data_IF_376562775544
#
_entry.id   IF_376562775544
#
_cell.length_a   1.000
_cell.length_b   1.000
_cell.length_c   1.000
_cell.angle_alpha   90.00
_cell.angle_beta   90.00
_cell.angle_gamma   90.00
#
_symmetry.space_group_name_H-M   'P 1'
#
loop_
_entity.id
_entity.type
_entity.pdbx_description
1 polymer ?
#
# COMPACT_ATOMS: atom_id res chain seq x y z
N UNK A 1 -2.75 -4.47 9.96
CA UNK A 1 -1.87 -3.43 11.00
C UNK A 1 -0.72 -2.34 9.70
N UNK A 2 -0.28 -2.95 8.92
CA UNK A 2 -0.24 -2.09 7.77
C UNK A 2 -0.72 -1.95 6.53
N UNK A 3 -1.23 -3.58 6.08
CA UNK A 3 -2.06 -3.93 4.98
C UNK A 3 -3.63 -3.28 5.39
N UNK A 4 -4.55 -3.56 6.36
CA UNK A 4 -5.61 -3.28 6.90
C UNK A 4 -5.38 -1.34 6.63
N UNK A 5 -4.80 -0.85 7.45
CA UNK A 5 -4.59 0.87 6.87
C UNK A 5 -4.37 1.61 5.33
N UNK A 6 -3.59 0.75 4.36
CA UNK A 6 -3.29 0.82 3.15
C UNK A 6 -5.04 0.74 2.66
N UNK A 7 -5.68 -0.43 2.84
CA UNK A 7 -7.39 -0.55 2.46
C UNK A 7 -7.67 0.64 2.91
N UNK A 8 -8.12 0.75 4.31
CA UNK A 8 -9.06 1.44 4.74
C UNK A 8 -8.76 2.85 3.83
N UNK A 9 -7.10 3.28 3.77
CA UNK A 9 -7.12 4.39 3.14
C UNK A 9 -7.22 4.29 1.58
N UNK A 10 -7.24 3.44 1.07
CA UNK A 10 -7.81 3.29 -0.01
C UNK A 10 -9.55 3.40 -0.53
N UNK A 11 -9.81 2.56 0.66
CA UNK A 11 -11.48 3.09 0.07
C UNK A 11 -11.68 4.41 -0.05
N UNK A 12 -11.09 5.10 1.64
CA UNK A 12 -11.56 6.32 1.94
C UNK A 12 -11.10 7.49 0.74
N UNK A 13 -10.15 7.61 -0.01
CA UNK A 13 -9.59 8.02 -1.12
C UNK A 13 -9.80 7.82 -2.25
N UNK A 14 -10.78 6.82 -2.64
CA UNK A 14 -11.39 6.06 -3.84
C UNK A 14 -10.14 5.50 -4.73
N UNK A 15 -9.31 5.32 -4.30
CA UNK A 15 -8.10 4.40 -5.12
C UNK A 15 -8.14 3.11 -5.02
N UNK A 16 -8.16 3.14 -6.48
CA UNK A 16 -8.09 1.12 -7.13
C UNK A 16 -6.58 0.77 -6.77
N UNK A 17 -6.64 -0.74 -6.74
CA UNK A 17 -5.69 -1.13 -6.59
C UNK A 17 -4.60 -0.83 -8.13
N UNK A 18 -5.43 -1.03 -8.82
CA UNK A 18 -4.56 -0.98 -10.12
C UNK A 18 -3.53 0.25 -10.31
N UNK A 19 -4.30 1.51 -10.02
CA UNK A 19 -3.77 2.81 -9.49
C UNK A 19 -2.33 2.76 -8.86
N UNK A 20 -2.88 2.46 -7.51
CA UNK A 20 -1.59 1.80 -6.50
C UNK A 20 -0.63 0.90 -7.14
N UNK A 21 -0.64 0.07 -7.92
CA UNK A 21 0.14 -1.04 -8.24
C UNK A 21 1.11 -0.20 -9.26
N UNK A 22 0.14 0.76 -10.12
CA UNK A 22 1.19 1.41 -11.20
C UNK A 22 2.04 2.30 -10.55
N UNK A 23 1.46 3.33 -9.31
CA UNK A 23 2.51 4.27 -8.62
C UNK A 23 3.44 3.21 -8.07
N UNK A 24 3.51 2.50 -7.60
CA UNK A 24 4.68 2.08 -6.59
C UNK A 24 5.50 0.92 -7.87
N UNK A 25 4.81 0.32 -9.17
CA UNK A 25 5.96 0.13 -10.15
C UNK A 25 6.03 -1.55 -9.70
N UNK A 26 4.85 -2.07 -9.37
CA UNK A 26 4.51 -3.47 -9.29
C UNK A 26 3.33 -3.80 -10.31
N UNK A 27 3.24 -5.37 -10.53
CA UNK A 27 2.07 -5.86 -11.22
C UNK A 27 0.79 -5.76 -10.42
N UNK A 28 -0.07 -5.85 -11.24
CA UNK A 28 -2.15 -5.69 -10.44
C UNK A 28 -1.66 -7.15 -9.68
N UNK A 29 -0.85 -8.19 -9.90
CA UNK A 29 -1.08 -9.77 -9.17
C UNK A 29 -0.47 -9.29 -7.94
N UNK A 30 0.95 -8.65 -8.38
CA UNK A 30 1.76 -8.61 -7.04
C UNK A 30 1.10 -7.64 -6.32
N UNK A 31 0.40 -6.68 -6.37
CA UNK A 31 -0.56 -5.87 -5.63
C UNK A 31 -1.80 -6.68 -4.84
N UNK A 32 -2.11 -7.44 -5.68
CA UNK A 32 -3.21 -8.00 -4.85
C UNK A 32 -2.87 -9.10 -3.54
N UNK A 33 -1.62 -9.76 -4.13
CA UNK A 33 -1.20 -10.85 -3.11
C UNK A 33 -0.65 -9.87 -1.69
N UNK A 34 -0.26 -8.88 -2.18
CA UNK A 34 0.25 -7.75 -0.89
C UNK A 34 -0.65 -7.74 -0.68
N UNK A 35 -1.70 -6.77 -1.00
CA UNK A 35 -3.18 -6.46 -0.11
C UNK A 35 -3.99 -7.92 0.66
N UNK A 36 -3.85 -8.78 -0.54
CA UNK A 36 -4.20 -10.27 0.59
C UNK A 36 -3.22 -10.83 1.59
N UNK A 37 -1.93 -10.35 1.95
CA UNK A 37 -1.04 -11.06 2.93
C UNK A 37 -0.69 -11.88 2.39
N UNK A 38 -0.47 -12.26 1.11
CA UNK A 38 0.45 -13.44 0.42
C UNK A 38 1.50 -13.27 -0.05
N UNK A 39 2.15 -12.02 -0.22
CA UNK A 39 3.67 -11.50 -0.55
C UNK A 39 4.04 -10.74 0.36
N UNK A 40 5.34 -10.41 0.70
CA UNK A 40 5.83 -8.60 1.02
C UNK A 40 6.27 -8.05 0.23
N UNK A 41 6.07 -6.71 0.51
CA UNK A 41 7.10 -5.59 -0.19
C UNK A 41 8.52 -5.24 0.63
N UNK A 42 9.19 -4.73 -0.19
CA UNK A 42 10.04 -4.02 0.01
C UNK A 42 9.97 -2.60 0.38
N UNK A 43 10.37 -2.42 1.66
CA UNK A 43 10.61 -1.00 2.56
C UNK A 43 10.39 0.36 1.26
N UNK A 44 11.21 0.29 0.73
CA UNK A 44 11.10 1.63 -0.27
C UNK A 44 9.71 1.56 -1.12
N UNK A 45 8.97 0.46 -1.69
CA UNK A 45 7.50 0.31 -1.98
C UNK A 45 6.36 0.62 -0.78
N UNK A 46 6.98 0.23 0.52
CA UNK A 46 6.12 0.52 1.48
C UNK A 46 5.78 1.90 1.68
N UNK A 47 6.52 2.39 1.69
CA UNK A 47 7.33 3.90 1.80
C UNK A 47 6.44 4.76 0.86
N UNK A 48 6.41 4.82 -0.63
CA UNK A 48 5.61 4.45 -1.45
C UNK A 48 4.16 4.35 -1.76
N UNK A 49 3.81 3.09 -0.90
CA UNK A 49 2.68 3.44 -1.05
C UNK A 49 1.44 4.28 0.58
N UNK A 50 3.06 4.14 1.65
CA UNK A 50 2.41 5.45 2.63
C UNK A 50 2.37 6.72 1.95
N UNK A 51 3.19 7.12 1.39
CA UNK A 51 3.20 8.55 0.85
C UNK A 51 2.05 8.91 -0.15
N UNK A 52 1.88 7.82 -1.01
CA UNK A 52 1.21 8.14 -2.52
C UNK A 52 -0.53 7.64 -1.30
N UNK A 53 -0.97 7.41 -0.44
CA UNK A 53 -1.89 7.11 0.31
C UNK A 53 -1.93 8.24 1.61
N UNK A 54 -0.51 9.20 1.63
CA UNK A 54 -0.72 9.88 2.83
C UNK A 54 -0.99 9.42 4.22
N UNK A 55 -0.72 8.40 4.28
CA UNK A 55 -0.24 7.97 5.93
C UNK A 55 0.80 8.07 6.20
N UNK A 56 1.15 8.92 7.73
CA UNK A 56 2.25 8.97 8.34
C UNK A 56 2.45 8.36 9.34
N UNK A 57 3.80 7.39 9.27
CA UNK A 57 4.21 6.72 10.17
C UNK A 57 5.08 7.28 11.27
N UNK A 58 4.51 6.97 12.44
CA UNK A 58 5.11 7.32 13.66
C UNK A 58 5.42 6.15 14.52
N UNK A 59 6.71 6.72 15.26
CA UNK A 59 7.57 5.66 16.16
C UNK A 59 7.37 6.76 17.62
N UNK A 60 6.86 5.93 18.30
CA UNK A 60 6.67 6.40 20.08
C UNK A 60 7.90 5.40 20.48
N UNK A 61 8.65 6.28 21.28
CA UNK A 61 9.32 6.44 22.62
C UNK A 61 8.81 5.73 23.64
#
# INVERSE_FOLDING_TARGET
>A
MIREAVKEAMKLRNVKSKDLAEHVEVTKSTMSLFLNGKTNLGQEKIEKILDFLDIKLVIIK
#
